data_IF_780008774575
#
_entry.id   IF_780008774575
#
_cell.length_a   1.000
_cell.length_b   1.000
_cell.length_c   1.000
_cell.angle_alpha   90.00
_cell.angle_beta   90.00
_cell.angle_gamma   90.00
#
_symmetry.space_group_name_H-M   'P 1'
#
loop_
_entity.id
_entity.type
_entity.pdbx_description
1 polymer ?
#
# COMPACT_ATOMS: atom_id res chain seq x y z
N UNK A 1 -36.73 75.26 14.25
CA UNK A 1 -36.88 75.91 12.35
C UNK A 1 -36.76 73.88 11.68
N UNK A 2 -38.29 73.73 10.90
CA UNK A 2 -37.84 72.33 10.00
C UNK A 2 -37.71 72.93 8.40
N UNK A 3 -36.51 71.95 8.05
CA UNK A 3 -36.95 71.62 6.71
C UNK A 3 -36.92 70.24 6.26
N UNK A 4 -37.76 69.78 5.55
CA UNK A 4 -38.03 68.67 5.13
C UNK A 4 -37.36 68.51 4.17
N UNK A 5 -37.29 67.28 3.77
CA UNK A 5 -36.38 66.94 2.36
C UNK A 5 -37.40 66.27 1.79
N UNK A 6 -38.06 66.05 0.81
CA UNK A 6 -38.89 65.47 -0.41
C UNK A 6 -37.94 64.55 -1.21
N UNK A 7 -38.24 63.22 -1.01
CA UNK A 7 -37.31 61.68 -2.04
C UNK A 7 -38.19 61.89 -3.19
N UNK A 8 -37.82 61.93 -4.36
CA UNK A 8 -38.53 61.93 -5.99
C UNK A 8 -38.21 60.11 -5.54
N UNK A 9 -39.17 59.49 -6.21
CA UNK A 9 -39.13 57.94 -6.63
C UNK A 9 -39.37 58.42 -8.45
N UNK A 10 -37.68 57.39 -8.89
CA UNK A 10 -37.94 57.22 -10.40
C UNK A 10 -38.52 56.13 -9.81
N UNK A 11 -39.32 55.68 -10.95
CA UNK A 11 -39.46 54.22 -11.68
C UNK A 11 -38.32 53.49 -12.38
N UNK A 12 -37.75 52.71 -12.29
CA UNK A 12 -36.58 52.06 -12.92
C UNK A 12 -37.41 50.85 -13.77
N UNK A 13 -37.40 50.78 -15.22
CA UNK A 13 -37.99 49.51 -15.56
C UNK A 13 -37.04 48.33 -15.81
N UNK A 14 -38.06 47.13 -15.71
CA UNK A 14 -37.32 46.21 -15.41
C UNK A 14 -37.14 44.95 -16.94
N UNK A 15 -35.72 45.13 -17.73
CA UNK A 15 -35.58 44.51 -18.64
C UNK A 15 -35.23 43.34 -18.35
N UNK A 16 -36.27 42.41 -18.58
CA UNK A 16 -36.02 40.78 -18.07
C UNK A 16 -34.89 40.42 -19.43
N UNK A 17 -33.61 40.31 -19.41
CA UNK A 17 -32.79 39.44 -20.25
C UNK A 17 -33.14 38.24 -19.90
N UNK A 18 -33.35 37.51 -21.01
CA UNK A 18 -33.27 35.47 -20.71
C UNK A 18 -31.97 35.47 -21.17
N UNK A 19 -31.23 35.35 -20.10
CA UNK A 19 -30.13 34.63 -19.89
C UNK A 19 -30.25 33.11 -20.43
N UNK A 20 -30.23 32.59 -22.00
CA UNK A 20 -29.55 31.58 -23.04
C UNK A 20 -28.89 30.91 -21.89
N UNK A 21 -28.62 29.81 -20.79
CA UNK A 21 -27.41 28.98 -20.52
C UNK A 21 -26.96 28.17 -21.90
N UNK A 22 -25.72 28.27 -22.35
CA UNK A 22 -25.27 27.39 -23.40
C UNK A 22 -25.05 25.98 -22.24
N UNK A 23 -25.25 25.43 -21.96
CA UNK A 23 -25.01 24.32 -20.99
C UNK A 23 -23.49 23.45 -21.67
N UNK A 24 -22.40 23.95 -21.34
CA UNK A 24 -20.85 23.35 -22.29
C UNK A 24 -20.87 21.85 -21.36
N UNK A 25 -21.46 20.85 -21.86
CA UNK A 25 -21.17 19.75 -21.37
C UNK A 25 -19.86 19.38 -21.25
N UNK A 26 -18.98 19.73 -20.17
CA UNK A 26 -17.92 18.87 -19.77
C UNK A 26 -17.80 17.30 -20.18
N UNK A 27 -17.29 16.94 -21.03
CA UNK A 27 -16.86 16.02 -21.30
C UNK A 27 -16.23 15.39 -20.35
N UNK A 28 -16.64 14.59 -20.10
CA UNK A 28 -15.85 13.61 -18.50
C UNK A 28 -14.45 13.20 -19.44
N UNK A 29 -13.37 14.01 -19.01
CA UNK A 29 -12.03 13.52 -19.93
C UNK A 29 -12.46 12.08 -19.00
N UNK A 30 -11.75 11.01 -19.91
CA UNK A 30 -11.76 9.62 -19.61
C UNK A 30 -10.15 9.43 -19.20
N UNK A 31 -10.17 9.45 -17.82
CA UNK A 31 -9.34 9.06 -17.25
C UNK A 31 -8.25 8.30 -17.97
N UNK A 32 -6.89 8.32 -18.04
CA UNK A 32 -6.34 7.23 -18.68
C UNK A 32 -5.36 6.62 -17.88
N UNK A 33 -5.76 5.26 -18.30
CA UNK A 33 -5.57 4.32 -16.95
C UNK A 33 -3.87 4.01 -17.15
N UNK A 34 -3.08 4.47 -16.48
CA UNK A 34 -2.00 4.85 -15.76
C UNK A 34 -1.44 3.07 -14.89
N UNK A 35 -2.00 2.53 -15.22
CA UNK A 35 -1.61 1.35 -14.63
C UNK A 35 -0.74 0.00 -15.02
N UNK A 36 0.02 -0.25 -14.38
CA UNK A 36 0.65 -0.99 -14.95
C UNK A 36 0.86 -2.16 -15.95
N UNK A 37 -0.57 -2.95 -15.67
CA UNK A 37 -1.36 -4.26 -16.03
C UNK A 37 -2.78 -3.77 -17.03
N UNK A 38 -3.48 -4.49 -17.79
CA UNK A 38 -4.12 -4.12 -18.26
C UNK A 38 -5.96 -4.00 -17.64
N UNK A 39 -6.92 -2.89 -17.87
CA UNK A 39 -7.52 -3.00 -17.14
C UNK A 39 -9.09 -3.94 -17.86
N UNK A 40 -9.44 -4.56 -16.32
CA UNK A 40 -10.69 -5.05 -16.44
C UNK A 40 -11.76 -4.23 -16.91
N UNK A 41 -12.34 -5.91 -17.82
CA UNK A 41 -14.26 -5.44 -18.53
C UNK A 41 -14.87 -5.71 -17.41
N UNK A 42 -14.50 -6.80 -16.10
CA UNK A 42 -15.33 -7.35 -15.54
C UNK A 42 -15.40 -6.30 -13.66
N UNK A 43 -14.75 -5.53 -13.75
CA UNK A 43 -14.82 -4.58 -12.54
C UNK A 43 -15.15 -2.82 -12.68
N UNK A 44 -15.40 -2.38 -12.07
CA UNK A 44 -15.92 -1.34 -12.34
C UNK A 44 -14.64 -0.26 -11.11
N UNK A 45 -14.21 0.68 -11.59
CA UNK A 45 -13.07 1.39 -11.19
C UNK A 45 -12.81 2.75 -10.45
N UNK A 46 -12.39 3.57 -9.57
CA UNK A 46 -12.85 4.51 -9.26
C UNK A 46 -11.55 4.93 -8.02
N UNK A 47 -11.19 6.45 -8.30
CA UNK A 47 -10.30 7.07 -7.30
C UNK A 47 -11.32 7.16 -6.13
N UNK A 48 -10.60 6.93 -4.95
CA UNK A 48 -11.29 7.11 -3.57
C UNK A 48 -9.80 7.98 -2.42
N UNK A 49 -10.46 8.55 -1.85
CA UNK A 49 -9.66 8.81 -0.69
C UNK A 49 -10.08 8.82 0.87
N UNK A 50 -8.92 8.44 1.78
CA UNK A 50 -9.52 8.34 3.17
C UNK A 50 -8.31 8.75 4.14
N UNK A 51 -8.47 9.39 5.37
CA UNK A 51 -7.10 10.02 6.08
C UNK A 51 -7.33 8.82 7.37
N UNK A 52 -6.12 8.85 7.89
CA UNK A 52 -5.76 7.90 8.68
C UNK A 52 -5.28 8.88 9.80
N UNK A 53 -5.35 8.13 11.41
CA UNK A 53 -5.30 9.34 12.12
C UNK A 53 -4.86 9.94 12.71
N UNK A 54 -3.21 10.05 12.15
CA UNK A 54 -2.77 11.23 11.60
C UNK A 54 -2.50 12.59 11.27
N UNK A 55 -3.93 12.42 10.87
CA UNK A 55 -4.46 13.19 9.52
C UNK A 55 -3.73 13.30 8.38
N UNK A 56 -2.91 12.16 7.66
CA UNK A 56 -2.70 12.13 6.57
C UNK A 56 -3.63 11.51 5.67
N UNK A 57 -3.47 12.28 4.47
CA UNK A 57 -5.05 12.13 3.41
C UNK A 57 -4.06 10.70 2.26
N UNK A 58 -4.86 9.50 2.78
CA UNK A 58 -4.31 8.63 1.68
C UNK A 58 -4.92 8.51 0.15
N UNK A 59 -4.42 7.92 -0.84
CA UNK A 59 -5.16 8.04 -2.20
C UNK A 59 -5.36 6.65 -2.65
N UNK A 60 -5.84 6.07 -3.17
CA UNK A 60 -6.82 4.60 -3.47
C UNK A 60 -7.54 4.81 -4.59
N UNK A 61 -7.34 3.31 -5.28
CA UNK A 61 -7.68 2.82 -6.58
C UNK A 61 -8.81 2.00 -6.09
N UNK A 62 -10.56 1.92 -5.83
CA UNK A 62 -11.50 0.97 -5.44
C UNK A 62 -11.52 0.03 -6.37
N UNK A 63 -11.82 -1.34 -6.79
CA UNK A 63 -12.52 -1.94 -7.56
C UNK A 63 -13.54 -2.80 -6.73
N UNK A 64 -14.87 -2.55 -7.76
CA UNK A 64 -15.77 -3.34 -7.48
C UNK A 64 -16.01 -4.19 -8.82
N UNK A 65 -16.93 -5.23 -8.35
CA UNK A 65 -17.15 -5.91 -9.68
C UNK A 65 -18.63 -5.13 -9.83
N UNK A 66 -18.52 -5.72 -11.37
CA UNK A 66 -19.65 -5.07 -11.71
C UNK A 66 -21.26 -5.67 -12.01
N UNK A 67 -21.79 -4.62 -11.42
CA UNK A 67 -23.08 -5.35 -11.54
C UNK A 67 -23.58 -6.17 -9.92
N UNK A 68 -22.40 -6.22 -9.41
CA UNK A 68 -22.69 -6.35 -7.75
C UNK A 68 -23.74 -5.97 -6.56
N UNK A 69 -24.27 -6.59 -6.09
CA UNK A 69 -25.33 -6.21 -5.34
C UNK A 69 -25.69 -6.29 -4.13
N UNK A 70 -26.05 -5.74 -2.87
CA UNK A 70 -25.74 -6.10 -1.35
C UNK A 70 -24.20 -5.32 -0.91
N UNK A 71 -23.99 -6.11 0.40
CA UNK A 71 -22.46 -5.62 0.96
C UNK A 71 -21.75 -6.94 0.42
N UNK A 72 -20.92 -6.34 0.35
CA UNK A 72 -20.05 -7.07 -0.32
C UNK A 72 -18.15 -7.61 0.86
N UNK A 73 -17.70 -8.58 0.81
CA UNK A 73 -16.00 -8.79 1.46
C UNK A 73 -15.57 -7.73 1.15
N UNK A 74 -14.92 -6.82 1.61
CA UNK A 74 -13.52 -6.06 1.60
C UNK A 74 -12.32 -6.43 1.40
N UNK A 75 -11.31 -6.05 0.89
CA UNK A 75 -10.08 -6.27 1.15
C UNK A 75 -9.04 -4.84 0.47
N UNK A 76 -8.02 -4.59 1.45
CA UNK A 76 -7.35 -3.48 1.51
C UNK A 76 -6.13 -3.85 0.81
N UNK A 77 -5.55 -3.35 0.05
CA UNK A 77 -4.30 -3.98 -0.72
C UNK A 77 -3.27 -2.97 -0.70
N UNK A 78 -1.62 -3.21 -0.24
CA UNK A 78 -0.63 -2.51 -0.13
C UNK A 78 0.45 -3.01 -0.56
N UNK A 79 1.37 -2.36 -1.08
CA UNK A 79 2.97 -2.60 -1.49
C UNK A 79 3.09 -2.88 -3.19
N UNK A 80 4.48 -3.14 -3.54
CA UNK A 80 5.86 -3.55 -2.64
C UNK A 80 6.27 -1.95 -2.06
N UNK A 81 6.92 -2.32 -1.23
CA UNK A 81 7.80 -0.97 -0.43
C UNK A 81 8.40 -0.30 -1.91
N UNK A 82 8.22 1.13 -1.79
CA UNK A 82 8.99 1.84 -2.72
C UNK A 82 7.96 1.95 -4.55
N UNK A 83 6.78 0.40 -4.02
CA UNK A 83 5.75 0.85 -4.90
C UNK A 83 4.68 1.63 -5.06
N UNK A 84 3.76 2.08 -6.09
CA UNK A 84 2.70 2.73 -5.93
C UNK A 84 1.25 1.99 -6.27
N UNK A 85 0.39 2.43 -6.07
CA UNK A 85 -1.22 1.60 -6.18
C UNK A 85 -1.16 1.08 -7.87
N UNK A 86 -0.06 1.90 -8.53
CA UNK A 86 -1.09 1.21 -9.95
C UNK A 86 0.04 0.11 -10.10
N UNK A 87 0.32 -0.46 -9.28
CA UNK A 87 1.98 -1.53 -9.90
C UNK A 87 0.86 -2.63 -9.32
N UNK A 88 2.20 -3.69 -8.47
CA UNK A 88 2.02 -5.15 -7.81
C UNK A 88 0.27 -5.00 -7.27
N UNK A 89 0.16 -3.87 -6.22
CA UNK A 89 -1.16 -4.11 -5.49
C UNK A 89 -2.23 -3.39 -5.98
N UNK A 90 -2.90 -2.74 -7.29
CA UNK A 90 -3.50 -2.30 -8.33
C UNK A 90 -4.19 -4.17 -8.93
N UNK A 91 -3.16 -4.64 -9.28
CA UNK A 91 -2.77 -5.52 -9.87
C UNK A 91 -3.63 -6.76 -9.12
N UNK A 92 -3.34 -7.38 -7.92
CA UNK A 92 -3.95 -7.82 -6.61
C UNK A 92 -5.20 -7.34 -6.28
N UNK A 93 -5.66 -5.95 -6.53
CA UNK A 93 -7.05 -5.34 -6.12
C UNK A 93 -7.52 -5.79 -7.40
N UNK A 94 -7.31 -5.77 -8.09
CA UNK A 94 -8.56 -5.64 -9.49
C UNK A 94 -8.23 -7.34 -9.81
N UNK A 95 -7.78 -8.31 -9.63
CA UNK A 95 -7.76 -9.53 -9.93
C UNK A 95 -8.75 -10.40 -8.89
N UNK A 96 -8.78 -9.78 -7.36
CA UNK A 96 -9.88 -9.98 -6.63
C UNK A 96 -11.14 -9.57 -6.42
N UNK A 97 -11.24 -8.27 -7.00
CA UNK A 97 -12.39 -7.64 -7.46
C UNK A 97 -13.05 -8.68 -8.04
N UNK A 98 -12.79 -9.23 -9.87
CA UNK A 98 -13.06 -9.68 -10.46
C UNK A 98 -13.11 -11.15 -10.49
N UNK A 99 -13.07 -11.81 -9.22
CA UNK A 99 -13.43 -12.84 -8.07
C UNK A 99 -14.87 -12.81 -7.03
N UNK A 100 -15.09 -11.32 -6.71
CA UNK A 100 -16.35 -10.75 -6.40
C UNK A 100 -16.20 -10.35 -4.85
N UNK A 101 -15.15 -9.88 -5.14
CA UNK A 101 -14.77 -8.88 -3.67
C UNK A 101 -14.66 -7.52 -4.02
N UNK A 102 -14.52 -6.57 -2.77
CA UNK A 102 -14.64 -5.22 -3.30
C UNK A 102 -13.34 -4.61 -2.79
N UNK A 103 -12.33 -4.70 -3.35
CA UNK A 103 -11.21 -4.09 -3.23
C UNK A 103 -10.78 -2.79 -3.32
N UNK A 104 -9.59 -2.44 -2.51
CA UNK A 104 -8.94 -0.72 -2.38
C UNK A 104 -7.44 -1.44 -3.01
N UNK A 105 -6.59 -0.38 -4.02
CA UNK A 105 -5.44 -0.22 -3.33
C UNK A 105 -4.84 1.10 -3.20
N UNK A 106 -3.90 0.97 -2.29
CA UNK A 106 -3.93 2.70 -1.52
C UNK A 106 -2.12 2.68 -1.67
N UNK A 107 -2.12 3.98 -2.14
CA UNK A 107 -0.27 4.54 -1.70
C UNK A 107 -0.29 4.91 0.01
N UNK A 108 0.79 4.43 0.04
CA UNK A 108 1.16 4.06 1.34
C UNK A 108 1.64 6.11 2.05
N UNK A 109 1.57 6.57 3.43
CA UNK A 109 1.61 7.72 3.68
C UNK A 109 3.28 7.88 3.44
N UNK A 110 3.37 9.49 2.65
CA UNK A 110 4.59 9.72 2.43
C UNK A 110 4.75 9.54 1.02
N UNK A 111 4.32 8.55 0.39
CA UNK A 111 4.45 8.13 -1.10
C UNK A 111 3.29 8.29 -2.43
N UNK A 112 3.48 8.13 -3.73
CA UNK A 112 2.97 8.15 -4.41
C UNK A 112 1.85 9.22 -4.68
N UNK A 113 0.29 8.91 -4.80
CA UNK A 113 -0.64 9.96 -4.56
C UNK A 113 -0.86 10.54 -3.21
N UNK A 114 -0.49 10.07 -2.09
CA UNK A 114 -0.76 10.32 -0.59
C UNK A 114 -0.10 11.06 -0.07
N UNK A 115 -0.58 11.84 0.35
CA UNK A 115 -0.06 12.84 1.65
C UNK A 115 1.09 12.60 2.67
N UNK A 116 1.62 13.40 3.61
CA UNK A 116 2.25 13.41 4.46
C UNK A 116 3.83 14.12 3.91
N UNK A 117 4.50 14.42 5.15
CA UNK A 117 5.55 15.51 4.37
C UNK A 117 6.58 14.82 5.96
N UNK A 118 8.13 15.22 5.54
CA UNK A 118 8.89 15.40 4.22
C UNK A 118 8.23 13.73 3.34
N UNK A 119 8.33 13.87 1.87
CA UNK A 119 7.97 13.14 0.98
C UNK A 119 9.17 12.09 1.12
N UNK A 120 8.99 10.89 0.99
CA UNK A 120 9.63 9.46 0.89
C UNK A 120 10.28 9.12 1.97
N UNK A 121 9.33 8.90 3.28
CA UNK A 121 9.82 8.97 4.26
C UNK A 121 8.65 7.22 4.46
N UNK A 122 9.26 6.53 5.52
CA UNK A 122 8.30 5.42 6.04
C UNK A 122 8.44 5.35 7.56
N UNK A 123 7.26 4.65 8.14
CA UNK A 123 7.18 4.45 9.71
C UNK A 123 6.61 3.35 10.14
N UNK A 124 7.39 2.05 10.70
CA UNK A 124 6.70 1.21 11.13
C UNK A 124 5.42 1.56 12.07
N UNK A 125 5.23 2.85 12.49
CA UNK A 125 3.96 3.06 12.91
C UNK A 125 2.91 3.96 12.60
N UNK A 126 2.85 4.30 11.63
CA UNK A 126 2.02 5.45 10.77
C UNK A 126 1.68 4.62 9.21
N UNK A 127 2.73 3.50 8.74
CA UNK A 127 2.80 2.37 7.87
C UNK A 127 1.78 1.86 8.08
N UNK A 128 1.85 0.76 9.61
CA UNK A 128 0.85 -0.29 10.18
C UNK A 128 -1.01 0.67 10.09
N UNK A 129 -0.59 1.78 10.63
CA UNK A 129 -1.71 2.57 10.27
C UNK A 129 -2.56 2.77 9.32
N UNK A 130 -1.79 2.88 8.61
CA UNK A 130 -2.14 3.31 6.73
C UNK A 130 -3.10 2.29 6.35
N UNK A 131 -2.76 0.52 6.89
CA UNK A 131 -4.17 -0.16 6.62
C UNK A 131 -5.12 -0.21 7.58
N UNK A 132 -5.34 0.34 9.17
CA UNK A 132 -6.10 0.29 9.48
C UNK A 132 -6.81 1.56 9.01
N UNK A 133 -6.93 2.90 8.80
CA UNK A 133 -7.28 3.50 8.28
C UNK A 133 -8.41 2.98 6.91
N UNK A 134 -7.46 2.40 6.06
CA UNK A 134 -8.42 1.64 4.81
C UNK A 134 -9.19 0.92 5.39
N UNK A 135 -9.18 -0.09 6.64
CA UNK A 135 -10.02 -0.90 7.68
C UNK A 135 -11.36 0.07 7.91
N UNK A 136 -10.86 1.08 8.64
CA UNK A 136 -11.97 2.07 8.84
C UNK A 136 -12.77 2.69 7.88
N UNK A 137 -12.19 3.29 6.65
CA UNK A 137 -12.88 3.68 5.33
C UNK A 137 -13.67 2.43 4.66
N UNK A 138 -13.06 1.32 4.34
CA UNK A 138 -13.88 -0.36 4.48
C UNK A 138 -15.19 -0.22 4.92
N UNK A 139 -15.30 -0.06 6.64
CA UNK A 139 -16.11 -0.33 7.55
C UNK A 139 -17.50 0.90 7.17
N UNK A 140 -17.41 1.76 7.02
CA UNK A 140 -18.50 2.88 6.86
C UNK A 140 -19.20 2.69 5.23
N UNK A 141 -18.37 2.23 4.79
CA UNK A 141 -18.98 2.04 3.30
C UNK A 141 -20.41 1.11 3.32
N UNK A 142 -21.36 1.80 2.68
CA UNK A 142 -22.71 1.24 2.41
C UNK A 142 -22.85 -0.06 1.95
N UNK A 143 -21.60 -0.26 0.55
CA UNK A 143 -21.46 -1.32 0.00
C UNK A 143 -21.10 -2.47 0.29
N UNK A 144 -20.05 -2.26 1.97
CA UNK A 144 -18.96 -3.27 2.60
C UNK A 144 -20.04 -3.68 3.73
N UNK A 145 -19.54 -5.02 4.20
CA UNK A 145 -19.87 -6.05 5.30
C UNK A 145 -18.40 -5.53 6.02
N UNK A 146 -19.11 -4.73 7.27
CA UNK A 146 -17.76 -4.24 7.75
C UNK A 146 -17.43 -5.96 8.95
N UNK A 147 -18.10 -7.32 8.87
CA UNK A 147 -17.43 -7.73 9.33
C UNK A 147 -16.36 -8.86 8.78
N UNK A 148 -16.60 -8.24 7.18
CA UNK A 148 -15.80 -9.34 6.48
C UNK A 148 -15.16 -8.13 4.99
N UNK A 149 -13.91 -8.15 6.44
CA UNK A 149 -12.70 -7.15 5.91
C UNK A 149 -11.11 -7.87 6.26
N UNK A 150 -10.53 -8.37 4.54
CA UNK A 150 -9.28 -8.56 4.82
C UNK A 150 -8.55 -7.61 4.35
N UNK A 151 -7.20 -7.83 4.60
CA UNK A 151 -6.23 -6.82 3.99
C UNK A 151 -4.97 -8.05 3.17
N UNK A 152 -4.28 -7.17 2.30
CA UNK A 152 -3.25 -7.60 1.30
C UNK A 152 -1.95 -7.16 1.19
N UNK A 153 -0.75 -7.26 1.76
CA UNK A 153 0.51 -6.46 1.97
C UNK A 153 1.33 -7.71 1.26
N UNK A 154 2.36 -7.03 0.20
CA UNK A 154 2.96 -7.27 -0.72
C UNK A 154 4.42 -7.06 -0.07
N UNK A 155 5.64 -7.51 -0.30
CA UNK A 155 6.64 -7.22 -0.08
C UNK A 155 6.93 -6.69 0.90
N UNK A 156 7.53 -5.46 1.72
CA UNK A 156 7.64 -4.77 2.91
C UNK A 156 6.05 -4.81 3.49
N UNK A 157 4.97 -4.09 2.82
CA UNK A 157 4.10 -4.00 3.36
C UNK A 157 3.39 -5.83 3.47
N UNK A 158 4.18 -6.66 3.44
CA UNK A 158 3.40 -8.12 3.74
C UNK A 158 4.14 -7.97 5.73
N UNK A 159 4.98 -7.67 5.89
CA UNK A 159 5.02 -7.70 7.58
C UNK A 159 4.24 -6.42 8.29
N UNK A 160 4.46 -5.08 7.45
CA UNK A 160 3.13 -4.05 8.28
C UNK A 160 1.89 -4.85 8.25
N UNK A 161 1.09 -5.77 6.82
CA UNK A 161 -0.06 -6.20 6.84
C UNK A 161 0.00 -6.88 8.05
N UNK A 162 0.45 -7.67 8.54
CA UNK A 162 0.76 -9.17 9.47
C UNK A 162 0.83 -8.06 11.04
N UNK A 163 1.53 -7.12 10.97
CA UNK A 163 1.54 -6.09 12.31
C UNK A 163 0.23 -5.66 12.02
N UNK A 164 -0.38 -5.07 11.10
CA UNK A 164 -2.27 -4.66 11.41
C UNK A 164 -2.78 -5.46 11.70
N UNK A 165 -2.50 -6.82 11.15
CA UNK A 165 -3.47 -7.97 11.61
C UNK A 165 -3.49 -8.24 13.34
N UNK A 166 -2.51 -7.87 14.03
CA UNK A 166 -1.91 -8.28 14.94
C UNK A 166 -2.96 -6.95 16.02
N UNK A 167 -2.90 -6.03 15.56
CA UNK A 167 -3.64 -4.76 16.39
C UNK A 167 -4.74 -4.64 15.91
N UNK A 168 -5.43 -4.54 14.62
CA UNK A 168 -6.57 -4.85 14.72
C UNK A 168 -7.70 -5.72 14.55
N UNK A 169 -8.41 -6.02 15.32
CA UNK A 169 -9.37 -7.02 15.14
C UNK A 169 -10.57 -6.99 14.37
N UNK A 170 -10.56 -5.78 13.56
CA UNK A 170 -11.76 -5.63 12.68
C UNK A 170 -11.56 -6.79 11.14
N UNK A 171 -10.30 -6.80 11.10
CA UNK A 171 -9.58 -7.88 10.27
C UNK A 171 -9.41 -9.22 10.34
N UNK A 172 -10.38 -9.92 9.35
CA UNK A 172 -10.33 -11.01 9.44
C UNK A 172 -9.69 -12.18 8.88
N UNK A 173 -8.94 -11.69 7.92
CA UNK A 173 -8.10 -12.45 6.98
C UNK A 173 -7.12 -11.68 6.42
N UNK A 174 -5.93 -11.87 6.73
CA UNK A 174 -4.63 -11.38 5.84
C UNK A 174 -3.39 -12.22 5.13
N UNK A 175 -2.99 -11.82 4.19
CA UNK A 175 -1.93 -12.30 2.96
C UNK A 175 -1.07 -11.54 3.12
N UNK A 176 0.31 -11.87 3.31
CA UNK A 176 1.40 -11.26 3.13
C UNK A 176 2.21 -12.16 2.76
N UNK A 177 2.23 -11.64 1.28
CA UNK A 177 2.90 -11.99 -0.59
C UNK A 177 4.19 -11.50 -0.61
N UNK A 178 5.06 -12.65 -0.75
CA UNK A 178 6.81 -12.56 -0.68
C UNK A 178 7.38 -11.21 0.48
N UNK A 179 6.62 -11.69 1.42
CA UNK A 179 6.98 -10.71 2.66
C UNK A 179 8.34 -9.97 3.05
N UNK A 180 8.56 -9.17 3.72
CA UNK A 180 9.92 -8.46 4.54
C UNK A 180 9.37 -8.33 6.01
N UNK A 181 10.17 -8.77 6.45
CA UNK A 181 10.47 -7.83 7.80
C UNK A 181 11.08 -6.36 7.87
N UNK A 182 10.58 -4.98 7.50
CA UNK A 182 10.97 -4.12 7.07
C UNK A 182 11.62 -3.76 8.10
N UNK A 183 11.61 -4.19 9.85
CA UNK A 183 12.33 -3.45 10.33
C UNK A 183 13.64 -4.51 10.89
N UNK A 184 13.54 -5.54 10.54
CA UNK A 184 14.74 -6.77 10.68
C UNK A 184 15.86 -6.29 9.95
N UNK A 185 15.30 -6.46 8.44
CA UNK A 185 16.54 -5.80 6.90
C UNK A 185 16.94 -4.32 7.01
N UNK A 186 16.24 -3.61 7.92
CA UNK A 186 16.80 -2.20 8.13
C UNK A 186 18.03 -2.39 9.50
N UNK A 187 17.62 -3.25 10.07
CA UNK A 187 18.64 -3.10 11.77
C UNK A 187 19.57 -4.45 11.23
N UNK A 188 19.14 -5.51 10.48
CA UNK A 188 20.04 -6.57 10.93
C UNK A 188 20.98 -6.64 9.70
N UNK A 189 20.10 -6.00 8.43
CA UNK A 189 20.72 -6.49 6.96
C UNK A 189 20.06 -8.08 6.59
N UNK A 190 20.49 -8.04 5.17
CA UNK A 190 19.99 -9.41 4.52
C UNK A 190 20.92 -10.53 5.28
N UNK A 191 20.48 -11.33 5.55
CA UNK A 191 20.42 -12.53 6.38
C UNK A 191 20.62 -12.27 7.89
N UNK A 192 20.51 -11.46 8.07
CA UNK A 192 21.28 -10.85 9.19
C UNK A 192 22.84 -10.69 9.80
N UNK A 193 22.82 -10.69 8.77
CA UNK A 193 24.41 -10.05 7.99
C UNK A 193 25.38 -9.30 8.85
N UNK A 194 24.46 -8.00 9.43
CA UNK A 194 25.14 -6.90 10.15
C UNK A 194 24.15 -6.92 11.86
N UNK A 195 23.89 -8.03 12.62
CA UNK A 195 23.15 -8.62 13.88
C UNK A 195 24.23 -7.63 14.59
N UNK A 196 24.26 -7.00 14.62
CA UNK A 196 25.24 -6.64 15.50
C UNK A 196 25.02 -4.96 16.47
N UNK A 197 25.43 -5.28 17.84
CA UNK A 197 25.18 -3.58 18.44
C UNK A 197 26.02 -2.64 17.90
N UNK A 198 27.38 -2.71 17.56
CA UNK A 198 28.24 -1.91 16.61
C UNK A 198 27.66 -1.83 15.56
N UNK A 199 27.47 -2.33 14.53
CA UNK A 199 26.84 -2.41 12.95
C UNK A 199 25.15 -1.51 13.06
N UNK A 200 24.30 -1.53 13.80
CA UNK A 200 23.36 -0.72 14.28
C UNK A 200 24.05 0.47 15.04
N UNK A 201 24.78 0.74 15.46
CA UNK A 201 25.41 2.06 15.48
C UNK A 201 25.69 2.70 14.70
N UNK A 202 26.75 2.19 13.75
CA UNK A 202 27.51 2.83 12.67
C UNK A 202 26.77 3.66 11.77
N UNK A 203 25.09 2.79 11.27
CA UNK A 203 23.84 2.72 10.88
C UNK A 203 23.55 4.22 11.60
N UNK A 204 23.14 3.94 13.14
CA UNK A 204 22.56 5.47 13.69
C UNK A 204 23.39 6.54 13.49
N UNK A 205 24.56 6.39 13.22
CA UNK A 205 25.53 7.38 13.32
C UNK A 205 25.68 7.84 12.23
N UNK A 206 25.51 7.14 11.21
CA UNK A 206 25.56 7.81 9.78
C UNK A 206 23.88 8.94 9.28
N UNK A 207 23.24 8.39 9.74
CA UNK A 207 22.16 8.64 9.72
C UNK A 207 21.38 10.00 10.31
N UNK A 208 22.10 10.38 11.55
CA UNK A 208 22.33 11.20 12.57
C UNK A 208 23.01 12.50 12.01
N UNK A 209 24.22 11.89 11.18
CA UNK A 209 24.94 12.93 10.45
C UNK A 209 24.25 13.47 8.98
N UNK A 210 23.29 12.64 7.93
CA UNK A 210 22.39 13.19 7.59
C UNK A 210 21.22 14.13 7.55
N UNK A 211 20.69 13.85 9.13
CA UNK A 211 20.24 14.82 9.83
C UNK A 211 20.63 16.16 10.01
N UNK A 212 21.74 16.04 10.30
CA UNK A 212 22.15 17.36 10.85
C UNK A 212 22.60 18.05 8.99
N UNK A 213 22.78 17.54 8.56
CA UNK A 213 23.14 18.08 6.80
C UNK A 213 21.75 18.59 6.10
N UNK A 214 21.00 17.74 6.23
CA UNK A 214 19.00 17.96 6.40
C UNK A 214 18.60 19.13 6.46
N UNK A 215 19.04 19.40 8.15
CA UNK A 215 18.49 20.57 9.24
C UNK A 215 19.44 21.56 8.53
N UNK A 216 20.06 21.57 8.21
CA UNK A 216 20.60 23.26 7.98
C UNK A 216 20.43 23.34 6.39
N UNK A 217 20.31 22.63 5.82
CA UNK A 217 19.71 23.00 4.45
C UNK A 217 18.27 22.90 4.15
N UNK A 218 17.59 22.58 4.79
CA UNK A 218 15.92 22.73 4.78
C UNK A 218 15.57 21.97 3.72
N UNK A 219 16.35 20.56 3.53
CA UNK A 219 15.93 19.20 2.21
C UNK A 219 16.48 18.34 2.80
N UNK A 220 15.98 17.04 1.97
CA UNK A 220 15.96 15.49 2.31
C UNK A 220 16.47 15.06 1.30
N UNK A 221 18.33 14.83 1.88
CA UNK A 221 18.82 13.65 0.45
C UNK A 221 18.27 12.38 0.46
N UNK A 222 18.31 12.16 -0.68
CA UNK A 222 17.64 10.81 -1.51
C UNK A 222 18.17 9.73 -1.50
N UNK A 223 18.13 8.36 -1.05
CA UNK A 223 19.31 7.51 -1.12
C UNK A 223 19.43 6.98 -2.19
N UNK A 224 18.90 7.28 -3.32
CA UNK A 224 18.59 6.80 -4.86
C UNK A 224 17.92 4.97 -4.56
N UNK A 225 17.61 5.05 -5.86
CA UNK A 225 17.17 3.64 -5.91
C UNK A 225 17.43 2.04 -6.84
N UNK A 226 16.94 1.96 -7.56
CA UNK A 226 17.89 0.93 -8.31
C UNK A 226 18.66 1.63 -9.38
N UNK A 227 19.92 0.95 -9.90
CA UNK A 227 20.62 2.49 -11.03
C UNK A 227 19.71 1.93 -12.11
N UNK A 228 20.44 3.04 -12.90
CA UNK A 228 19.44 3.15 -14.16
C UNK A 228 19.99 2.00 -15.38
N UNK A 229 21.53 1.41 -14.98
CA UNK A 229 22.39 0.72 -15.85
C UNK A 229 22.48 -0.60 -15.09
N UNK A 230 22.31 -1.46 -15.23
CA UNK A 230 21.88 -2.96 -14.20
C UNK A 230 23.38 -3.28 -14.82
N UNK A 231 24.77 -3.32 -13.11
CA UNK A 231 26.03 -3.96 -13.44
C UNK A 231 25.87 -5.20 -13.87
N UNK A 232 26.53 -5.60 -14.46
CA UNK A 232 26.85 -6.99 -15.09
C UNK A 232 27.12 -8.05 -14.11
N UNK A 233 27.71 -7.97 -13.39
CA UNK A 233 27.95 -8.39 -11.56
C UNK A 233 26.80 -8.40 -10.51
N UNK A 234 25.69 -7.62 -11.25
CA UNK A 234 24.58 -7.55 -10.07
C UNK A 234 24.01 -9.28 -9.71
N UNK A 235 23.76 -9.14 -8.09
CA UNK A 235 23.04 -10.23 -7.56
C UNK A 235 21.91 -10.85 -8.48
N UNK A 236 21.48 -11.59 -8.24
CA UNK A 236 20.02 -12.15 -9.05
C UNK A 236 18.94 -11.64 -8.83
N UNK A 237 18.70 -11.52 -6.91
CA UNK A 237 17.80 -10.22 -7.10
C UNK A 237 17.56 -9.10 -7.54
N UNK A 238 18.62 -8.27 -7.44
CA UNK A 238 18.67 -7.17 -8.27
C UNK A 238 18.88 -7.01 -9.51
N UNK A 239 18.99 -8.39 -10.15
CA UNK A 239 18.47 -8.56 -12.01
C UNK A 239 16.79 -8.48 -12.22
N UNK A 240 16.46 -9.02 -10.84
CA UNK A 240 14.63 -9.53 -10.94
C UNK A 240 13.88 -7.79 -10.85
N UNK A 241 14.25 -7.22 -9.84
CA UNK A 241 13.97 -5.89 -9.18
C UNK A 241 14.50 -5.13 -10.30
N UNK A 242 15.51 -5.11 -11.12
CA UNK A 242 15.54 -4.04 -12.64
C UNK A 242 14.68 -4.37 -13.43
N UNK A 243 14.61 -6.09 -14.00
CA UNK A 243 13.85 -6.14 -14.93
C UNK A 243 12.04 -6.20 -14.44
N UNK A 244 11.67 -5.60 -13.32
CA UNK A 244 10.58 -5.18 -12.77
C UNK A 244 10.52 -4.10 -12.76
N UNK A 245 11.04 -2.98 -12.10
CA UNK A 245 10.84 -1.67 -11.99
C UNK A 245 11.55 -0.47 -13.13
N UNK A 246 12.44 -1.04 -13.87
CA UNK A 246 13.55 -0.77 -15.20
C UNK A 246 12.65 -0.74 -16.14
N UNK A 247 11.88 -1.48 -16.18
CA UNK A 247 11.19 -2.41 -17.90
C UNK A 247 9.53 -1.60 -17.71
N UNK A 248 9.07 -2.30 -18.75
CA UNK A 248 7.76 -1.88 -18.98
C UNK A 248 7.16 -2.69 -18.55
N UNK A 249 7.60 -3.81 -17.65
CA UNK A 249 6.93 -5.04 -17.00
C UNK A 249 6.14 -3.73 -15.86
N UNK A 250 6.68 -3.42 -15.25
CA UNK A 250 6.27 -2.57 -13.91
C UNK A 250 6.91 -1.01 -13.42
N UNK A 251 7.80 -0.08 -14.92
CA UNK A 251 7.89 1.12 -14.88
C UNK A 251 6.48 1.80 -13.96
N UNK A 252 7.06 2.73 -13.50
CA UNK A 252 5.87 3.70 -13.05
C UNK A 252 6.63 5.09 -12.70
N UNK A 253 6.22 6.32 -13.56
CA UNK A 253 6.79 7.44 -12.79
C UNK A 253 6.85 7.68 -11.93
N UNK A 254 5.98 7.13 -10.38
CA UNK A 254 5.49 8.10 -9.18
C UNK A 254 6.60 6.37 -8.27
N UNK A 255 6.98 5.43 -8.96
CA UNK A 255 7.36 4.36 -7.83
C UNK A 255 8.41 5.18 -7.87
N UNK A 256 9.16 4.68 -6.17
CA UNK A 256 10.68 4.90 -5.58
C UNK A 256 11.40 4.09 -6.69
N UNK A 257 11.13 2.77 -6.32
CA UNK A 257 11.87 1.81 -7.09
C UNK A 257 12.26 2.33 -8.58
N UNK A 258 11.16 2.64 -9.40
CA UNK A 258 11.51 3.06 -10.66
C UNK A 258 11.93 4.32 -10.96
N UNK A 259 12.12 5.47 -10.24
CA UNK A 259 12.56 6.85 -10.02
C UNK A 259 13.11 7.23 -8.62
N UNK A 260 14.09 7.39 -8.79
CA UNK A 260 14.45 8.37 -7.69
C UNK A 260 14.77 7.26 -6.32
N UNK A 261 14.13 7.52 -4.56
CA UNK A 261 14.39 6.91 -3.64
C UNK A 261 14.02 7.23 -2.51
N UNK A 262 14.05 6.79 -1.59
CA UNK A 262 14.03 6.96 -0.27
C UNK A 262 14.47 8.00 0.36
N UNK A 263 14.34 9.09 1.85
CA UNK A 263 14.99 10.03 1.75
C UNK A 263 16.09 8.73 2.97
N UNK A 264 17.08 9.13 2.99
CA UNK A 264 18.68 8.33 3.73
C UNK A 264 18.25 8.33 5.03
N UNK A 265 17.60 9.35 5.76
CA UNK A 265 17.15 8.94 6.63
C UNK A 265 15.78 8.36 7.02
N UNK A 266 15.31 7.88 6.15
CA UNK A 266 13.68 7.83 5.74
C UNK A 266 13.10 6.62 6.38
N UNK A 267 14.08 5.63 6.80
CA UNK A 267 13.81 4.25 7.39
C UNK A 267 14.51 4.45 9.06
N UNK A 268 15.29 5.12 9.46
CA UNK A 268 15.31 5.45 10.39
C UNK A 268 15.03 4.75 11.74
N UNK A 269 13.86 4.89 12.48
CA UNK A 269 12.95 4.13 12.80
C UNK A 269 12.38 3.02 12.69
N UNK A 270 12.48 2.45 12.22
CA UNK A 270 13.38 0.72 12.00
C UNK A 270 13.75 0.09 12.20
N UNK A 271 15.59 1.26 13.05
CA UNK A 271 16.18 0.32 13.53
C UNK A 271 15.74 0.23 14.85
N UNK A 272 14.62 0.44 15.23
CA UNK A 272 14.50 0.26 16.94
C UNK A 272 12.77 0.11 17.08
N UNK A 273 12.19 -0.45 16.41
CA UNK A 273 10.46 -0.29 16.13
C UNK A 273 10.16 -1.91 15.55
N UNK A 274 10.51 -2.96 16.28
CA UNK A 274 10.19 -3.90 15.35
C UNK A 274 8.95 -4.51 15.42
N UNK A 275 8.49 -5.30 14.43
CA UNK A 275 6.90 -4.86 13.92
C UNK A 275 5.65 -6.15 14.49
N UNK A 276 6.91 -7.36 14.26
CA UNK A 276 6.29 -8.52 14.67
C UNK A 276 6.17 -9.41 15.92
N UNK A 277 6.73 -8.55 17.00
CA UNK A 277 7.19 -8.69 18.13
C UNK A 277 5.77 -9.76 18.68
N UNK A 278 4.28 -9.54 18.36
CA UNK A 278 3.01 -10.31 19.01
C UNK A 278 2.79 -10.97 17.78
N UNK A 279 3.43 -11.38 16.62
CA UNK A 279 2.71 -11.93 15.54
C UNK A 279 2.02 -13.42 16.15
N UNK A 280 2.43 -14.04 17.22
CA UNK A 280 2.10 -14.95 17.96
C UNK A 280 0.53 -14.75 18.53
N UNK A 281 0.07 -13.64 18.67
CA UNK A 281 -1.30 -13.30 19.43
C UNK A 281 -2.43 -13.36 18.11
N UNK A 282 -2.00 -13.15 16.64
CA UNK A 282 -2.83 -12.81 15.79
C UNK A 282 -3.62 -13.89 15.47
N UNK A 283 -5.33 -12.87 16.22
CA UNK A 283 -6.22 -14.06 15.91
C UNK A 283 -7.08 -14.54 14.54
N UNK A 284 -7.25 -13.52 13.86
CA UNK A 284 -7.59 -13.56 12.53
C UNK A 284 -6.99 -14.65 11.43
N UNK A 285 -7.65 -15.21 10.72
CA UNK A 285 -6.65 -15.91 9.69
C UNK A 285 -5.59 -15.29 9.03
N UNK A 286 -4.07 -16.29 8.36
CA UNK A 286 -3.12 -16.09 8.00
C UNK A 286 -3.09 -16.42 6.77
N UNK A 287 -2.45 -16.20 5.58
CA UNK A 287 -1.60 -16.72 4.37
C UNK A 287 -0.80 -15.94 4.44
N UNK A 288 1.02 -16.77 4.88
CA UNK A 288 1.69 -15.81 4.37
C UNK A 288 2.10 -17.17 2.90
N UNK A 289 2.58 -16.27 1.42
CA UNK A 289 3.19 -16.54 0.51
C UNK A 289 4.41 -15.95 0.05
N UNK A 290 5.11 -16.95 -0.24
CA UNK A 290 6.47 -16.82 -1.14
C UNK A 290 7.34 -17.77 -2.38
N UNK A 291 8.11 -16.87 -2.84
CA UNK A 291 8.97 -17.69 -3.82
C UNK A 291 9.77 -18.23 -3.47
N UNK A 292 9.93 -19.19 -4.10
CA UNK A 292 11.14 -20.57 -2.96
C UNK A 292 12.69 -19.81 -3.70
N UNK A 293 12.84 -19.71 -4.65
CA UNK A 293 13.78 -18.97 -5.16
C UNK A 293 13.73 -17.55 -4.72
N UNK A 294 13.38 -16.68 -4.04
CA UNK A 294 13.50 -15.84 -3.78
C UNK A 294 14.54 -15.14 -2.56
N UNK A 295 15.22 -14.68 -2.58
CA UNK A 295 16.41 -14.28 -1.69
C UNK A 295 15.76 -14.13 -0.33
N UNK A 296 14.95 -13.24 -0.35
CA UNK A 296 13.88 -13.33 0.89
C UNK A 296 12.95 -14.22 1.65
N UNK A 297 12.99 -15.36 1.19
CA UNK A 297 11.83 -16.56 1.40
C UNK A 297 12.14 -16.37 3.25
N UNK A 298 13.35 -16.54 3.71
CA UNK A 298 13.49 -16.95 5.03
C UNK A 298 12.60 -16.03 5.95
N UNK A 299 12.35 -14.87 5.32
CA UNK A 299 11.60 -13.83 6.18
C UNK A 299 10.07 -14.30 6.57
N UNK A 300 9.28 -14.90 5.19
CA UNK A 300 7.99 -15.39 5.75
C UNK A 300 8.50 -16.65 6.29
N UNK A 301 9.44 -17.97 6.08
CA UNK A 301 9.54 -18.73 7.01
C UNK A 301 9.86 -18.86 8.25
N UNK A 302 10.39 -17.57 8.69
CA UNK A 302 10.85 -17.36 10.40
C UNK A 302 9.34 -16.76 10.33
N UNK A 303 9.27 -15.55 10.05
CA UNK A 303 7.37 -14.87 10.45
C UNK A 303 6.30 -16.03 10.71
N UNK A 304 6.07 -16.82 9.78
CA UNK A 304 4.99 -17.99 9.83
C UNK A 304 5.65 -19.19 10.78
N UNK A 305 7.20 -19.12 11.15
CA UNK A 305 7.01 -19.83 12.56
C UNK A 305 7.16 -19.23 14.04
N UNK A 306 7.20 -17.66 14.26
CA UNK A 306 7.16 -17.09 14.78
C UNK A 306 5.89 -17.08 15.48
N UNK A 307 4.85 -16.93 14.18
CA UNK A 307 3.52 -17.07 14.22
C UNK A 307 2.45 -18.08 15.04
N UNK A 308 3.27 -19.16 14.67
CA UNK A 308 2.29 -20.28 15.14
C UNK A 308 2.65 -21.04 16.56
N UNK A 309 3.92 -20.26 17.00
CA UNK A 309 4.45 -20.90 18.19
C UNK A 309 3.61 -20.02 19.56
N UNK A 310 3.10 -21.56 20.45
CA UNK A 310 2.51 -21.06 21.58
C UNK A 310 1.27 -19.95 21.06
N UNK A 311 0.38 -20.35 19.70
CA UNK A 311 -0.20 -19.63 19.21
C UNK A 311 -1.52 -20.35 19.25
N UNK A 312 -3.02 -20.08 20.17
CA UNK A 312 -4.02 -20.88 20.43
C UNK A 312 -4.77 -21.13 18.77
N UNK A 313 -4.19 -19.56 18.16
CA UNK A 313 -4.79 -19.81 16.78
C UNK A 313 -4.77 -20.06 15.56
N UNK A 314 -3.11 -21.30 15.88
CA UNK A 314 -2.34 -21.96 15.22
C UNK A 314 -2.50 -22.42 13.55
N UNK A 315 -4.38 -23.10 13.91
CA UNK A 315 -4.88 -23.51 12.72
C UNK A 315 -5.52 -23.05 11.78
N UNK A 316 -5.41 -21.55 11.73
CA UNK A 316 -5.71 -21.06 11.03
C UNK A 316 -4.98 -19.77 10.30
N UNK A 317 -3.49 -20.54 10.39
CA UNK A 317 -2.29 -19.77 10.04
C UNK A 317 -1.64 -20.76 8.65
N UNK A 318 -1.77 -20.47 7.63
CA UNK A 318 -1.28 -20.78 6.16
C UNK A 318 0.73 -20.72 5.93
N UNK A 319 1.28 -21.65 4.99
CA UNK A 319 2.52 -21.05 4.80
C UNK A 319 2.57 -21.83 3.69
N UNK A 320 2.62 -20.96 2.49
CA UNK A 320 2.16 -21.23 0.75
C UNK A 320 3.88 -21.08 0.12
N UNK A 321 5.00 -21.78 0.13
CA UNK A 321 5.98 -21.77 -1.02
C UNK A 321 5.80 -22.01 -1.92
N UNK A 322 5.85 -20.97 -3.39
CA UNK A 322 5.66 -21.07 -4.59
C UNK A 322 6.52 -22.19 -5.15
N UNK A 323 6.94 -22.97 -5.37
CA UNK A 323 7.89 -23.63 -6.20
C UNK A 323 8.62 -23.06 -7.45
N UNK A 324 9.99 -22.68 -7.53
CA UNK A 324 10.68 -22.32 -8.71
C UNK A 324 10.43 -20.34 -8.74
N UNK A 325 9.36 -20.04 -7.85
CA UNK A 325 9.35 -18.58 -8.13
C UNK A 325 10.34 -17.95 -7.50
N UNK A 326 10.72 -16.50 -8.52
CA UNK A 326 11.22 -15.94 -7.40
C UNK A 326 10.56 -14.52 -6.64
N UNK A 327 11.23 -13.42 -6.21
CA UNK A 327 10.19 -12.68 -5.42
C UNK A 327 9.55 -11.57 -6.36
N UNK A 328 9.98 -11.32 -7.08
CA UNK A 328 9.17 -10.08 -8.29
C UNK A 328 8.11 -10.97 -9.47
N UNK A 329 8.46 -12.55 -9.25
CA UNK A 329 7.28 -13.20 -10.13
C UNK A 329 5.85 -12.93 -9.55
N UNK A 330 5.83 -12.78 -8.11
CA UNK A 330 4.81 -12.76 -7.38
C UNK A 330 4.18 -11.55 -7.55
N UNK A 331 4.55 -10.45 -8.42
CA UNK A 331 3.92 -9.00 -8.38
C UNK A 331 3.07 -8.73 -9.78
N UNK A 332 3.43 -9.41 -10.63
CA UNK A 332 2.42 -9.68 -11.64
C UNK A 332 2.06 -10.73 -12.77
N UNK A 333 2.96 -11.57 -12.21
CA UNK A 333 3.06 -12.70 -13.30
C UNK A 333 1.69 -14.00 -12.82
N UNK A 334 0.90 -13.88 -13.28
CA UNK A 334 -0.88 -14.07 -13.28
C UNK A 334 -0.85 -15.48 -13.49
N UNK A 335 -0.07 -16.16 -14.06
CA UNK A 335 0.32 -18.10 -13.91
C UNK A 335 1.10 -18.56 -13.08
N UNK A 336 1.70 -17.65 -11.91
CA UNK A 336 3.08 -17.59 -10.65
C UNK A 336 1.66 -17.85 -9.63
N UNK A 337 1.28 -16.47 -9.42
CA UNK A 337 0.50 -16.16 -8.40
C UNK A 337 -0.74 -16.98 -8.45
N UNK A 338 -0.79 -18.01 -7.29
CA UNK A 338 -1.78 -18.76 -7.53
C UNK A 338 -3.38 -18.02 -6.87
N UNK A 339 -3.60 -17.39 -7.89
CA UNK A 339 -4.64 -16.46 -7.24
C UNK A 339 -6.38 -17.31 -6.73
N UNK A 340 -6.34 -18.72 -7.32
CA UNK A 340 -7.58 -19.19 -6.91
C UNK A 340 -7.33 -19.82 -5.16
N UNK A 341 -6.12 -19.82 -4.56
CA UNK A 341 -6.40 -20.52 -3.71
C UNK A 341 -6.07 -19.29 -2.52
N UNK A 342 -5.59 -18.22 -2.65
CA UNK A 342 -5.57 -16.68 -2.24
C UNK A 342 -7.55 -16.41 -2.23
N UNK A 343 -8.03 -16.57 -3.33
CA UNK A 343 -9.58 -16.64 -3.49
C UNK A 343 -10.44 -17.57 -2.34
N UNK A 344 -9.67 -18.86 -2.94
CA UNK A 344 -10.34 -19.84 -1.44
C UNK A 344 -10.17 -19.37 0.21
N UNK A 345 -8.80 -18.98 0.52
CA UNK A 345 -8.51 -18.66 1.95
C UNK A 345 -9.65 -17.51 2.08
N UNK A 346 -9.56 -16.18 1.17
CA UNK A 346 -10.86 -15.35 1.59
C UNK A 346 -12.14 -15.56 1.77
N UNK A 347 -12.13 -16.33 0.71
CA UNK A 347 -13.77 -16.80 0.85
C UNK A 347 -14.14 -17.17 2.19
N UNK A 348 -13.40 -18.56 2.49
CA UNK A 348 -13.42 -19.17 3.33
C UNK A 348 -13.47 -18.68 4.84
N UNK A 349 -12.79 -17.52 4.92
CA UNK A 349 -12.21 -17.05 6.05
C UNK A 349 -13.35 -15.41 6.60
N UNK A 350 -13.44 -14.73 5.43
CA UNK A 350 -14.83 -13.95 5.13
C UNK A 350 -16.16 -13.65 4.78
N UNK A 351 -16.23 -15.21 4.25
CA UNK A 351 -17.81 -15.73 4.30
C UNK A 351 -18.23 -16.59 5.10
N UNK A 352 -17.57 -16.59 6.39
CA UNK A 352 -18.49 -17.63 7.48
C UNK A 352 -18.94 -17.04 8.23
#
# INVERSE_FOLDING_TARGET
MKKGFTAKFKAAAIFCAALLTAGTAYAAETEEWDKTFPKSGKVEHSKVTFRNRYGITLKADLYKPKGAQGRLAAIAVCGPFGAVKEQAAGLYAQTMAERGFLTIAFDPSFTGESGGEPRYMASPDINTEDFMAAVDYLSVRDDVDPDKIGIIGICGWGGMALNAAALDTRVKAALASTMYDMTRVNANGYFDAEDSADARYAKKQAMNAQRIEDYKNGTYKLAGGLPDKLPEDAPQFVKDYYAYYKTERGYHPRSLNSNGGWNVTGCESFLNQPILRYSNEIRSAVLVMHGEKAHSCYFSRDAYAAMIKDNPYADNKELLIIPGASHTDLYDQLEVIPFDKITEFFTKYLNK
#
